data_IF_090912791271
#
_entry.id   IF_090912791271
#
_cell.length_a   1.000
_cell.length_b   1.000
_cell.length_c   1.000
_cell.angle_alpha   90.00
_cell.angle_beta   90.00
_cell.angle_gamma   90.00
#
_symmetry.space_group_name_H-M   'P 1'
#
loop_
_entity.id
_entity.type
_entity.pdbx_description
1 polymer ?
#
# COMPACT_ATOMS: atom_id res chain seq x y z
N UNK A 1 28.64 -8.09 10.01
CA UNK A 1 27.32 -6.74 10.21
C UNK A 1 26.88 -6.55 9.18
N UNK A 2 25.15 -6.34 8.75
CA UNK A 2 24.55 -5.99 7.85
C UNK A 2 24.76 -4.64 7.79
N UNK A 3 24.93 -4.13 6.41
CA UNK A 3 25.48 -2.44 6.05
C UNK A 3 23.97 -2.06 6.34
N UNK A 4 23.92 -0.64 6.83
CA UNK A 4 22.56 -0.02 6.87
C UNK A 4 22.45 1.27 5.71
N UNK A 5 21.59 0.96 5.05
CA UNK A 5 21.45 2.67 4.03
C UNK A 5 20.46 3.31 4.27
N UNK A 6 20.78 4.43 4.64
CA UNK A 6 19.06 5.41 4.70
C UNK A 6 18.43 5.58 3.72
N UNK A 7 17.92 5.63 4.01
CA UNK A 7 16.36 6.75 2.82
C UNK A 7 17.26 6.97 1.79
N UNK A 8 17.76 8.54 1.65
CA UNK A 8 18.24 9.34 0.95
C UNK A 8 19.46 8.57 -0.11
N UNK A 9 20.33 7.40 0.51
CA UNK A 9 21.13 6.53 -0.46
C UNK A 9 20.20 5.87 -0.90
N UNK A 10 19.33 5.41 -0.39
CA UNK A 10 18.63 4.57 -1.83
C UNK A 10 17.68 4.55 -2.43
N UNK A 11 17.16 6.71 -2.58
CA UNK A 11 16.86 7.62 -3.47
C UNK A 11 17.83 7.77 -4.17
N UNK A 12 19.09 7.87 -4.05
CA UNK A 12 20.36 8.16 -5.09
C UNK A 12 20.95 6.79 -5.82
N UNK A 13 20.59 5.92 -5.47
CA UNK A 13 20.97 4.59 -5.89
C UNK A 13 19.89 4.16 -6.86
N UNK A 14 18.40 4.60 -6.52
CA UNK A 14 17.71 4.13 -7.72
C UNK A 14 17.25 5.91 -8.47
N UNK A 15 17.44 6.41 -8.35
CA UNK A 15 17.85 7.96 -9.14
C UNK A 15 16.73 8.56 -8.86
N UNK A 16 15.64 8.59 -7.85
CA UNK A 16 14.92 9.05 -7.48
C UNK A 16 14.88 10.48 -7.43
N UNK A 17 14.56 11.67 -8.29
CA UNK A 17 14.78 12.68 -8.70
C UNK A 17 14.35 14.04 -7.73
N UNK A 18 13.15 13.48 -7.23
CA UNK A 18 12.36 14.63 -6.45
C UNK A 18 11.46 13.70 -5.17
N UNK A 19 11.25 14.67 -4.32
CA UNK A 19 11.18 13.96 -3.26
C UNK A 19 9.71 15.37 -2.62
N UNK A 20 9.01 15.01 -1.47
CA UNK A 20 8.11 15.31 -1.10
C UNK A 20 7.84 14.82 0.29
N UNK A 21 7.60 15.15 1.26
CA UNK A 21 7.12 14.85 3.09
C UNK A 21 5.51 15.61 3.14
N UNK A 22 4.75 14.68 3.94
CA UNK A 22 3.90 14.87 4.46
C UNK A 22 3.54 15.97 5.51
N UNK A 23 2.97 17.15 5.84
CA UNK A 23 3.32 17.75 6.76
C UNK A 23 2.91 17.54 7.89
N UNK A 24 3.40 17.61 9.04
CA UNK A 24 2.89 16.76 10.41
C UNK A 24 2.62 18.57 11.09
N UNK A 25 1.18 18.96 12.09
CA UNK A 25 0.95 19.48 13.11
C UNK A 25 2.44 20.16 14.42
N UNK A 26 2.50 21.42 14.55
CA UNK A 26 3.32 21.80 15.76
C UNK A 26 2.75 21.77 16.85
N UNK A 27 1.11 21.51 17.03
CA UNK A 27 0.58 20.75 17.98
C UNK A 27 -0.66 20.37 18.19
N UNK A 28 -1.01 19.42 19.20
CA UNK A 28 -1.38 17.90 19.39
C UNK A 28 -2.62 18.49 18.95
N UNK A 29 -3.87 17.58 18.02
CA UNK A 29 -4.94 17.67 17.18
C UNK A 29 -5.83 16.55 17.93
N UNK A 30 -7.48 16.98 18.32
CA UNK A 30 -8.25 16.03 18.08
C UNK A 30 -8.45 15.81 17.02
N UNK A 31 -9.57 14.56 16.80
CA UNK A 31 -9.62 14.13 15.66
C UNK A 31 -10.25 14.78 14.67
N UNK A 32 -11.53 16.04 14.98
CA UNK A 32 -12.30 16.75 13.92
C UNK A 32 -11.09 17.61 13.43
N UNK A 33 -10.09 18.31 13.87
CA UNK A 33 -9.38 19.12 14.20
C UNK A 33 -8.09 18.58 13.12
N UNK A 34 -7.48 17.09 13.19
CA UNK A 34 -6.32 16.33 12.93
C UNK A 34 -7.06 16.00 11.28
N UNK A 35 -8.37 15.81 10.95
CA UNK A 35 -9.35 15.47 10.10
C UNK A 35 -8.67 16.84 8.73
N UNK A 36 -9.19 17.90 9.28
CA UNK A 36 -8.92 19.48 8.87
C UNK A 36 -7.71 19.24 8.66
N UNK A 37 -6.96 19.42 9.40
CA UNK A 37 -5.48 19.84 8.66
C UNK A 37 -4.84 18.50 7.83
N UNK A 38 -5.13 16.91 7.80
CA UNK A 38 -4.96 16.15 6.71
C UNK A 38 -5.10 16.57 5.60
N UNK A 39 -6.83 17.05 5.18
CA UNK A 39 -6.86 16.85 4.28
C UNK A 39 -6.92 18.34 3.71
N UNK A 40 -6.35 19.55 4.01
CA UNK A 40 -5.78 20.44 3.73
C UNK A 40 -4.38 20.34 3.43
N UNK A 41 -3.69 19.25 3.85
CA UNK A 41 -2.23 19.85 3.69
C UNK A 41 -1.86 18.16 3.11
N UNK A 42 -2.34 17.26 3.15
CA UNK A 42 -1.99 15.96 2.29
C UNK A 42 -2.23 15.58 1.06
N UNK A 43 -2.62 16.55 0.43
CA UNK A 43 -3.06 16.00 -0.89
C UNK A 43 -3.88 14.84 -0.84
N UNK A 44 -4.85 14.85 -0.37
CA UNK A 44 -5.71 13.44 0.30
C UNK A 44 -7.04 13.39 -1.10
N UNK A 45 -6.51 12.21 -1.86
CA UNK A 45 -7.78 11.83 -3.38
C UNK A 45 -9.16 12.52 -2.79
N UNK A 46 -9.74 12.84 -3.41
CA UNK A 46 -10.98 13.15 -3.48
C UNK A 46 -11.07 14.10 -2.41
N UNK A 47 -10.18 14.83 -1.70
CA UNK A 47 -10.14 15.85 -0.52
C UNK A 47 -10.54 15.11 0.39
N UNK A 48 -10.84 14.15 0.88
CA UNK A 48 -11.44 13.07 2.86
C UNK A 48 -10.37 12.11 2.88
N UNK A 49 -10.77 12.01 3.90
CA UNK A 49 -10.40 10.71 4.74
C UNK A 49 -11.71 9.38 4.26
N UNK A 50 -10.55 8.41 3.47
CA UNK A 50 -12.28 7.08 2.99
C UNK A 50 -12.55 6.45 4.54
N UNK A 51 -12.09 6.16 5.49
CA UNK A 51 -12.39 5.58 6.76
C UNK A 51 -11.49 5.94 8.28
N UNK A 52 -12.56 5.81 9.32
CA UNK A 52 -11.57 6.23 10.55
C UNK A 52 -11.52 7.36 11.04
N UNK A 53 -11.98 8.44 10.14
CA UNK A 53 -11.50 9.72 11.04
C UNK A 53 -11.35 9.91 12.56
N UNK A 54 -12.54 9.57 13.29
CA UNK A 54 -12.77 9.59 14.77
C UNK A 54 -11.48 8.62 15.37
N UNK A 55 -10.93 7.68 14.22
CA UNK A 55 -10.16 7.40 14.91
C UNK A 55 -8.21 7.77 14.82
N UNK A 56 -8.80 8.82 14.27
CA UNK A 56 -7.46 9.90 14.01
C UNK A 56 -7.04 11.05 14.69
N UNK A 57 -6.05 11.24 15.54
CA UNK A 57 -5.69 12.23 16.31
C UNK A 57 -3.80 12.43 16.16
N UNK A 58 -3.79 13.66 16.30
CA UNK A 58 -2.26 14.52 16.21
C UNK A 58 -2.18 14.26 17.98
N UNK A 59 -0.80 13.72 18.67
CA UNK A 59 -0.93 13.19 19.95
C UNK A 59 0.99 13.50 20.46
N UNK A 60 1.07 13.86 21.26
CA UNK A 60 2.53 14.23 21.78
C UNK A 60 3.29 12.49 21.69
N UNK A 61 4.34 12.47 20.82
CA UNK A 61 5.17 11.10 20.45
C UNK A 61 5.38 10.25 22.15
N UNK A 62 4.66 9.49 22.23
CA UNK A 62 4.22 8.18 23.19
C UNK A 62 5.92 7.72 23.87
N UNK A 63 6.91 7.51 22.54
CA UNK A 63 7.87 7.52 22.56
C UNK A 63 9.48 8.15 22.41
N UNK A 64 9.46 9.21 23.14
CA UNK A 64 10.25 10.32 22.47
C UNK A 64 11.85 10.05 22.46
N UNK A 65 11.99 9.70 23.81
CA UNK A 65 13.49 8.76 23.59
C UNK A 65 13.99 7.49 23.24
N UNK A 66 12.77 7.23 22.34
CA UNK A 66 13.01 6.04 21.03
C UNK A 66 13.80 6.27 20.54
N UNK A 67 14.64 6.70 19.59
CA UNK A 67 15.20 6.55 18.39
C UNK A 67 14.98 5.20 17.11
N UNK A 68 14.51 5.58 15.96
CA UNK A 68 14.88 4.51 15.13
C UNK A 68 16.02 3.70 15.62
N UNK A 69 15.72 2.26 15.88
CA UNK A 69 17.15 1.29 15.36
C UNK A 69 17.93 1.36 14.66
N UNK A 70 19.27 1.97 14.44
CA UNK A 70 20.11 2.38 13.29
C UNK A 70 21.30 3.41 13.37
N UNK A 71 21.98 3.94 12.81
CA UNK A 71 23.32 4.52 13.17
C UNK A 71 22.92 5.73 12.83
N UNK A 72 21.71 5.99 12.02
CA UNK A 72 21.19 7.22 11.57
C UNK A 72 20.37 7.66 12.96
N UNK A 73 20.70 7.19 13.78
CA UNK A 73 20.33 7.79 15.22
C UNK A 73 20.25 9.93 14.93
N UNK A 74 19.96 10.52 14.21
CA UNK A 74 19.90 11.44 14.06
C UNK A 74 18.55 11.93 14.30
N UNK A 75 17.13 11.27 14.91
CA UNK A 75 16.12 11.95 15.15
C UNK A 75 16.00 12.65 16.33
N UNK A 76 16.63 14.05 16.43
CA UNK A 76 16.34 14.69 17.68
C UNK A 76 15.03 14.72 18.48
N UNK A 77 15.11 14.33 19.44
CA UNK A 77 14.01 14.23 20.22
C UNK A 77 13.02 15.46 20.16
N UNK A 78 12.18 15.55 19.18
CA UNK A 78 11.12 16.48 18.48
C UNK A 78 9.79 15.91 19.84
N UNK A 79 9.35 16.98 20.80
CA UNK A 79 8.44 17.10 21.54
C UNK A 79 7.05 17.36 20.18
N UNK A 80 7.14 16.95 18.57
CA UNK A 80 6.29 17.30 17.40
C UNK A 80 5.47 16.18 17.69
N UNK A 81 4.64 16.69 17.50
CA UNK A 81 2.96 15.74 17.50
C UNK A 81 3.52 14.83 16.48
N UNK A 82 2.72 13.16 16.62
CA UNK A 82 3.12 12.11 16.05
C UNK A 82 1.37 11.93 15.53
N UNK A 83 0.87 11.14 14.66
CA UNK A 83 -0.07 10.89 14.00
C UNK A 83 -0.46 9.62 15.00
N UNK A 84 -1.77 9.66 15.94
CA UNK A 84 -1.97 7.98 16.59
C UNK A 84 -3.30 7.82 15.53
N UNK A 85 -2.86 6.52 15.62
CA UNK A 85 -4.21 5.50 14.87
C UNK A 85 -5.05 4.92 16.33
N UNK A 86 -5.96 5.03 16.26
CA UNK A 86 -6.63 4.08 17.32
C UNK A 86 -7.79 2.81 16.79
N UNK A 87 -7.04 1.28 17.57
CA UNK A 87 -7.78 0.61 17.00
C UNK A 87 -8.75 0.34 18.49
N UNK A 88 -10.15 0.45 18.63
CA UNK A 88 -11.13 -0.08 19.38
C UNK A 88 -11.28 -1.90 20.02
N UNK A 89 -11.57 -1.96 21.06
CA UNK A 89 -11.47 -2.99 21.19
C UNK A 89 -12.26 -4.02 20.32
N UNK A 90 -12.27 -4.98 19.70
CA UNK A 90 -13.25 -6.12 19.21
C UNK A 90 -12.90 -5.48 17.96
N UNK A 91 -12.09 -4.05 17.42
CA UNK A 91 -12.17 -4.01 15.73
C UNK A 91 -11.12 -4.66 15.28
N UNK A 92 -11.70 -5.30 13.97
CA UNK A 92 -10.90 -5.28 12.53
C UNK A 92 -11.42 -4.71 11.17
N UNK A 93 -11.60 -5.19 10.55
CA UNK A 93 -11.71 -5.33 8.64
C UNK A 93 -13.29 -3.70 9.15
N UNK A 94 -13.54 -3.42 7.77
CA UNK A 94 -15.19 -2.91 7.63
C UNK A 94 -15.19 -1.94 8.69
N UNK A 95 -14.09 -0.83 8.78
CA UNK A 95 -14.42 0.34 8.74
C UNK A 95 -15.04 0.28 10.97
N UNK A 96 -14.46 -0.83 11.46
CA UNK A 96 -14.96 -1.07 12.77
C UNK A 96 -13.52 -0.74 13.60
N UNK A 97 -12.21 0.06 13.48
CA UNK A 97 -11.27 0.73 13.72
C UNK A 97 -9.73 0.80 12.80
N UNK A 98 -9.08 1.89 13.19
CA UNK A 98 -7.82 1.99 12.49
C UNK A 98 -8.43 3.56 11.58
N UNK A 99 -7.91 3.35 10.20
CA UNK A 99 -8.06 4.20 9.34
C UNK A 99 -7.63 3.91 7.98
N UNK A 100 -8.38 4.47 7.13
CA UNK A 100 -8.21 4.22 5.27
C UNK A 100 -7.94 5.69 4.58
N UNK A 101 -6.74 6.32 4.33
CA UNK A 101 -7.08 7.11 2.89
C UNK A 101 -5.78 7.49 1.73
N UNK A 102 -6.25 8.04 0.95
CA UNK A 102 -5.12 7.99 -0.04
C UNK A 102 -4.64 9.22 -0.51
N UNK A 103 -3.30 9.17 -0.19
CA UNK A 103 -2.21 10.60 -0.56
C UNK A 103 -2.17 10.53 -1.87
N UNK A 104 -2.37 11.18 -3.08
CA UNK A 104 -1.59 11.39 -3.98
C UNK A 104 -0.43 12.60 -4.55
N UNK A 105 0.63 11.66 -5.09
CA UNK A 105 1.78 12.68 -5.43
C UNK A 105 1.64 12.55 -7.36
N UNK A 106 1.51 13.47 -8.00
CA UNK A 106 1.32 13.61 -9.17
C UNK A 106 2.49 14.74 -9.80
N UNK A 107 3.10 14.27 -10.76
CA UNK A 107 3.86 15.48 -11.39
C UNK A 107 3.50 15.93 -12.62
N UNK A 108 3.74 17.68 -12.78
CA UNK A 108 3.75 18.11 -13.89
C UNK A 108 3.92 17.67 -15.22
N UNK A 109 4.88 16.88 -15.34
CA UNK A 109 6.06 16.00 -16.38
C UNK A 109 5.75 14.96 -16.38
N UNK A 110 6.57 13.91 -16.67
CA UNK A 110 6.61 12.38 -17.04
C UNK A 110 5.87 12.13 -16.03
N UNK A 111 5.11 10.63 -16.39
CA UNK A 111 4.43 10.40 -14.63
C UNK A 111 5.25 9.23 -14.24
N UNK A 112 5.33 8.85 -12.79
CA UNK A 112 6.33 8.56 -11.82
C UNK A 112 5.91 6.59 -12.41
N UNK A 113 7.25 6.19 -12.29
CA UNK A 113 7.48 4.98 -12.68
C UNK A 113 8.33 4.03 -12.15
N UNK A 114 8.96 5.40 -11.34
CA UNK A 114 9.79 4.36 -9.64
C UNK A 114 9.84 5.20 -8.19
N UNK A 115 8.63 4.91 -7.15
CA UNK A 115 8.38 5.68 -6.23
C UNK A 115 8.92 4.93 -4.79
N UNK A 116 9.34 5.55 -3.97
CA UNK A 116 9.66 5.26 -2.77
C UNK A 116 9.09 5.48 -1.61
N UNK A 117 8.60 5.25 -0.62
CA UNK A 117 7.98 5.69 0.45
C UNK A 117 8.73 5.43 1.57
N UNK A 118 9.21 5.96 2.71
CA UNK A 118 9.53 5.80 3.71
C UNK A 118 8.64 6.76 5.09
N UNK A 119 8.98 5.98 6.18
CA UNK A 119 8.30 6.31 7.29
C UNK A 119 8.38 5.88 8.51
N UNK A 120 8.25 6.18 9.35
CA UNK A 120 8.67 5.44 11.06
C UNK A 120 7.23 5.30 11.06
N UNK A 121 7.21 3.86 12.16
CA UNK A 121 6.07 3.55 13.00
C UNK A 121 5.86 2.77 14.32
N UNK A 122 5.29 3.16 15.34
CA UNK A 122 5.74 2.87 16.55
C UNK A 122 4.45 1.71 16.81
N UNK A 123 4.21 1.29 18.06
CA UNK A 123 3.05 0.21 18.64
C UNK A 123 3.07 0.28 19.60
N UNK A 124 1.92 0.76 20.47
CA UNK A 124 1.82 0.43 22.31
C UNK A 124 2.71 -0.42 22.67
N UNK A 125 3.46 -0.39 23.43
CA UNK A 125 3.96 -1.39 24.63
C UNK A 125 3.02 -2.41 24.63
N UNK A 126 3.62 -3.88 24.20
CA UNK A 126 2.70 -4.37 24.59
C UNK A 126 1.61 -4.76 23.76
N UNK A 127 1.71 -4.58 21.98
CA UNK A 127 0.82 -4.79 21.34
C UNK A 127 0.69 -6.48 20.82
N UNK A 128 -0.65 -6.66 20.79
CA UNK A 128 -1.20 -7.70 20.87
C UNK A 128 -1.21 -8.06 19.13
N UNK A 129 -0.48 -8.06 18.66
CA UNK A 129 -0.38 -9.15 16.88
C UNK A 129 -1.61 -9.68 16.47
N UNK A 130 -2.64 -10.34 17.19
CA UNK A 130 -3.38 -11.14 16.79
C UNK A 130 -2.88 -12.52 15.57
N UNK A 131 -3.41 -11.97 14.53
CA UNK A 131 -3.35 -12.50 13.27
C UNK A 131 -2.99 -11.93 12.55
N UNK A 132 -2.38 -10.53 12.43
CA UNK A 132 -2.12 -10.24 11.90
C UNK A 132 -2.87 -8.20 11.53
N UNK A 133 -2.67 -7.17 10.48
CA UNK A 133 -3.31 -6.19 10.17
C UNK A 133 -2.28 -5.66 9.08
N UNK A 134 -2.82 -4.34 8.68
CA UNK A 134 -2.36 -3.39 7.34
C UNK A 134 -1.80 -2.37 8.23
N UNK A 135 -0.39 -1.90 6.74
CA UNK A 135 -0.28 -0.74 7.17
C UNK A 135 -0.15 -0.08 5.88
N UNK A 136 0.51 1.28 6.25
CA UNK A 136 0.79 2.14 4.82
C UNK A 136 1.49 1.45 3.80
N UNK A 137 1.38 1.34 2.42
CA UNK A 137 2.40 1.45 1.52
C UNK A 137 1.89 2.44 -0.03
N UNK A 138 2.56 1.51 -0.79
CA UNK A 138 2.66 2.59 -1.86
C UNK A 138 1.53 1.98 -2.91
N UNK A 139 0.95 2.94 -3.78
CA UNK A 139 -0.28 2.58 -4.87
C UNK A 139 0.41 3.51 -5.77
N UNK A 140 -0.26 2.76 -7.03
CA UNK A 140 -0.26 3.12 -8.67
C UNK A 140 -1.61 2.81 -9.33
N UNK A 141 -2.21 3.54 -10.60
CA UNK A 141 -2.85 3.27 -11.68
C UNK A 141 -4.08 4.14 -11.59
N UNK A 142 -5.14 4.49 -12.73
CA UNK A 142 -6.31 5.17 -13.04
C UNK A 142 -6.93 4.93 -12.02
N UNK A 143 -7.46 3.79 -11.56
CA UNK A 143 -8.13 3.61 -10.53
C UNK A 143 -7.57 4.21 -9.03
N UNK A 144 -8.54 5.20 -8.06
CA UNK A 144 -8.11 5.38 -6.76
C UNK A 144 -8.55 5.23 -5.25
N UNK A 145 -9.45 3.58 -5.81
CA UNK A 145 -9.70 3.62 -4.96
C UNK A 145 -9.59 1.69 -4.83
N UNK A 146 -9.06 0.95 -6.01
CA UNK A 146 -9.17 -0.37 -5.86
C UNK A 146 -8.12 -1.44 -5.54
N UNK A 147 -7.46 -2.46 -5.74
CA UNK A 147 -6.52 -2.91 -5.75
C UNK A 147 -6.34 -3.04 -4.24
N UNK A 148 -7.36 -3.67 -3.62
CA UNK A 148 -7.86 -4.11 -2.44
C UNK A 148 -9.13 -4.67 -2.09
N UNK A 149 -9.26 -5.43 -0.85
CA UNK A 149 -10.59 -6.32 -0.26
C UNK A 149 -10.86 -6.59 -1.39
N UNK A 150 -10.43 -7.92 -2.28
CA UNK A 150 -10.55 -8.63 -2.44
C UNK A 150 -11.11 -8.47 -4.43
N UNK A 151 -10.97 -7.07 -4.31
CA UNK A 151 -10.38 -6.37 -5.74
C UNK A 151 -9.24 -6.70 -6.65
N UNK A 152 -8.80 -7.69 -6.96
CA UNK A 152 -7.65 -7.85 -7.93
C UNK A 152 -7.34 -6.74 -8.96
N UNK A 153 -5.91 -7.18 -9.00
CA UNK A 153 -5.18 -5.72 -10.11
C UNK A 153 -5.17 -6.77 -11.54
N UNK A 154 -5.82 -6.16 -12.90
CA UNK A 154 -5.89 -6.67 -13.40
C UNK A 154 -4.84 -5.90 -14.71
N UNK A 155 -3.93 -5.08 -14.18
CA UNK A 155 -2.97 -4.85 -14.67
C UNK A 155 -3.12 -3.57 -15.83
N UNK A 156 -4.25 -3.10 -15.81
CA UNK A 156 -4.81 -1.68 -16.50
C UNK A 156 -5.34 -0.71 -15.86
N UNK A 157 -5.77 -0.91 -14.26
CA UNK A 157 -6.60 -0.75 -13.62
C UNK A 157 -5.78 0.12 -12.08
N UNK A 158 -5.04 -0.78 -11.72
CA UNK A 158 -4.33 -0.34 -10.68
C UNK A 158 -3.18 -0.93 -10.09
N UNK A 159 -2.18 -1.01 -9.21
CA UNK A 159 -2.17 -1.78 -8.01
C UNK A 159 -1.81 -1.19 -6.93
N UNK A 160 -1.42 -2.22 -5.81
CA UNK A 160 -1.41 -1.62 -4.55
C UNK A 160 -0.21 -2.73 -3.72
N UNK A 161 1.12 -2.20 -3.01
CA UNK A 161 1.84 -2.94 -2.35
C UNK A 161 2.32 -2.19 -0.85
N UNK A 162 0.94 -2.60 0.09
CA UNK A 162 0.74 -2.69 1.48
C UNK A 162 1.81 -2.92 2.08
N UNK A 163 1.90 -2.32 3.42
CA UNK A 163 2.53 -3.81 4.27
C UNK A 163 1.62 -4.03 5.21
N UNK A 164 1.61 -5.41 5.57
CA UNK A 164 1.24 -6.20 7.02
C UNK A 164 1.85 -6.40 8.02
N UNK A 165 1.65 -6.28 9.38
CA UNK A 165 1.93 -7.22 10.31
C UNK A 165 1.06 -8.61 10.35
N UNK A 166 1.75 -9.78 11.05
CA UNK A 166 1.55 -11.00 11.30
C UNK A 166 1.69 -11.27 12.82
N UNK A 167 0.89 -12.49 13.39
CA UNK A 167 1.54 -12.57 14.16
C UNK A 167 2.76 -12.84 15.14
N UNK A 168 3.26 -12.55 16.17
CA UNK A 168 4.32 -11.91 16.79
C UNK A 168 5.59 -10.97 15.90
N UNK A 169 4.90 -9.50 15.23
CA UNK A 169 4.96 -8.67 14.38
C UNK A 169 6.06 -9.27 13.32
N UNK A 170 5.70 -10.36 13.01
CA UNK A 170 6.44 -10.58 11.30
C UNK A 170 5.80 -9.75 10.29
N UNK A 171 6.45 -8.77 9.48
CA UNK A 171 6.37 -7.82 8.52
C UNK A 171 6.17 -8.89 7.28
N UNK A 172 5.30 -8.03 6.36
CA UNK A 172 5.45 -8.66 5.15
C UNK A 172 4.75 -7.73 4.07
N UNK A 173 5.00 -7.49 2.58
CA UNK A 173 4.97 -6.69 1.99
C UNK A 173 3.53 -7.18 1.11
N UNK A 174 2.29 -6.56 1.43
CA UNK A 174 1.19 -7.25 0.53
C UNK A 174 0.93 -6.53 -0.83
N UNK A 175 0.55 -7.49 -1.62
CA UNK A 175 0.64 -6.73 -3.02
C UNK A 175 -0.68 -7.14 -3.48
N UNK A 176 -1.48 -6.35 -4.46
CA UNK A 176 -2.28 -6.35 -4.96
C UNK A 176 -1.93 -6.24 -6.66
N UNK A 177 -1.25 -7.33 -7.35
CA UNK A 177 -0.49 -7.21 -8.54
C UNK A 177 -0.87 -8.42 -9.16
N UNK A 178 -0.36 -8.14 -10.97
CA UNK A 178 -0.47 -9.55 -11.37
C UNK A 178 0.27 -10.51 -11.02
N UNK A 179 0.05 -12.15 -11.00
CA UNK A 179 0.89 -13.14 -10.70
C UNK A 179 1.01 -13.60 -12.62
N UNK A 180 1.93 -13.27 -13.37
CA UNK A 180 2.20 -14.29 -14.96
C UNK A 180 3.14 -15.24 -14.13
N UNK A 181 3.73 -15.76 -15.17
CA UNK A 181 4.79 -16.93 -15.31
C UNK A 181 5.15 -17.59 -13.78
N UNK A 182 4.15 -18.19 -13.36
CA UNK A 182 4.24 -18.91 -12.41
C UNK A 182 4.94 -18.46 -10.93
N UNK A 183 4.97 -16.75 -10.85
CA UNK A 183 5.41 -16.11 -10.04
C UNK A 183 4.93 -16.91 -8.23
N UNK A 184 3.89 -17.56 -8.38
CA UNK A 184 3.45 -17.60 -6.96
C UNK A 184 4.12 -18.93 -6.72
N UNK A 185 5.24 -19.76 -7.25
CA UNK A 185 6.03 -20.88 -6.93
C UNK A 185 7.29 -20.50 -6.60
N UNK A 186 7.40 -18.93 -6.52
CA UNK A 186 9.26 -18.59 -6.27
C UNK A 186 9.04 -18.29 -5.12
N UNK A 187 10.03 -18.70 -4.22
CA UNK A 187 10.57 -18.61 -2.54
C UNK A 187 9.84 -17.21 -2.39
N UNK A 188 9.44 -16.86 -1.18
CA UNK A 188 8.73 -15.93 -0.29
C UNK A 188 7.46 -15.56 -0.82
N UNK A 189 7.15 -15.89 -2.32
CA UNK A 189 6.03 -15.23 -2.70
C UNK A 189 4.57 -16.80 -2.07
N UNK A 190 3.58 -15.83 -1.56
CA UNK A 190 2.70 -16.40 -1.00
C UNK A 190 1.13 -15.74 -1.65
N UNK A 191 1.28 -16.57 -3.11
CA UNK A 191 -0.41 -16.04 -3.35
C UNK A 191 -1.14 -16.35 -2.63
N UNK A 192 -3.20 -15.71 -2.60
CA UNK A 192 -4.10 -15.79 -2.52
C UNK A 192 -5.34 -16.27 -4.05
N UNK A 193 -6.22 -16.18 -4.19
CA UNK A 193 -6.74 -16.67 -5.58
C UNK A 193 -8.11 -15.32 -5.04
N UNK A 194 -8.41 -15.31 -4.01
CA UNK A 194 -9.03 -13.36 -3.26
C UNK A 194 -8.72 -12.61 -2.94
N UNK A 195 -7.20 -12.74 -2.33
CA UNK A 195 -6.54 -11.67 -1.91
C UNK A 195 -5.45 -11.16 -2.13
N UNK A 196 -4.57 -10.10 -2.01
CA UNK A 196 -3.33 -9.76 -2.07
C UNK A 196 -1.82 -11.11 -2.20
N UNK A 197 -1.43 -11.01 -2.40
CA UNK A 197 0.12 -11.67 -2.54
C UNK A 197 0.99 -11.71 -1.25
N UNK A 198 1.30 -11.99 -0.20
CA UNK A 198 2.44 -12.31 0.47
C UNK A 198 3.69 -12.15 -0.28
N UNK A 199 4.77 -10.86 -0.03
CA UNK A 199 5.73 -11.34 -0.04
C UNK A 199 7.36 -10.98 0.95
N UNK A 200 8.11 -12.31 0.95
CA UNK A 200 9.19 -12.60 1.86
C UNK A 200 8.16 -12.10 3.47
N UNK A 201 6.94 -12.76 3.75
CA UNK A 201 6.54 -13.06 5.44
C UNK A 201 7.55 -13.39 6.05
N UNK A 202 7.84 -12.14 7.68
CA UNK A 202 8.50 -12.97 8.11
C UNK A 202 10.32 -12.45 7.79
N UNK A 203 10.35 -11.83 7.17
CA UNK A 203 11.78 -11.47 6.72
C UNK A 203 12.37 -10.51 7.68
N UNK A 204 11.09 -9.48 8.27
CA UNK A 204 11.73 -8.55 9.13
C UNK A 204 10.31 -8.74 10.75
N UNK A 205 10.77 -8.30 11.28
CA UNK A 205 9.56 -7.84 12.79
C UNK A 205 9.35 -6.69 12.79
N UNK A 206 8.51 -6.72 13.38
CA UNK A 206 8.00 -5.06 13.89
C UNK A 206 8.36 -5.24 15.64
N UNK A 207 8.59 -4.59 16.35
CA UNK A 207 9.33 -4.38 17.62
C UNK A 207 7.65 -3.28 18.31
N UNK A 208 7.13 -4.08 19.12
CA UNK A 208 6.34 -3.20 20.20
C UNK A 208 7.06 -1.90 21.45
N UNK A 209 6.15 -0.72 21.46
CA UNK A 209 6.92 -0.31 22.14
C UNK A 209 8.04 0.89 22.06
N UNK A 210 8.40 0.64 20.41
CA UNK A 210 9.75 1.63 20.33
C UNK A 210 9.36 1.99 18.70
N UNK A 211 9.83 2.75 17.78
CA UNK A 211 9.67 3.21 16.78
C UNK A 211 10.56 2.37 15.70
N UNK A 212 10.16 2.42 14.53
CA UNK A 212 10.53 1.12 13.42
C UNK A 212 10.52 2.07 12.65
N UNK A 213 11.27 2.06 11.33
CA UNK A 213 11.58 2.40 9.91
C UNK A 213 10.85 1.65 8.85
N UNK A 214 10.46 2.26 8.44
CA UNK A 214 9.77 1.53 6.83
C UNK A 214 9.96 2.22 5.75
N UNK A 215 11.41 1.74 4.79
CA UNK A 215 11.46 2.34 3.19
C UNK A 215 11.24 1.34 2.26
N UNK A 216 9.98 1.35 1.86
CA UNK A 216 9.30 0.42 0.62
C UNK A 216 9.74 1.52 -1.11
N UNK A 217 10.12 0.72 -1.69
CA UNK A 217 10.40 1.10 -3.01
C UNK A 217 9.57 0.35 -4.13
N UNK A 218 9.46 0.76 -5.37
CA UNK A 218 8.60 0.17 -6.14
C UNK A 218 8.98 0.84 -7.45
N UNK A 219 9.46 0.25 -8.60
CA UNK A 219 9.98 0.44 -9.53
C UNK A 219 9.03 -0.53 -11.00
N UNK A 220 8.06 0.56 -11.68
CA UNK A 220 7.45 -0.52 -12.94
C UNK A 220 7.95 -1.13 -13.64
N UNK A 221 7.36 -2.42 -13.84
CA UNK A 221 8.21 -3.01 -14.85
C UNK A 221 7.92 -2.27 -16.52
N UNK A 222 8.87 -2.59 -17.38
CA UNK A 222 8.62 -1.86 -18.76
C UNK A 222 10.05 -2.85 -19.21
N UNK A 223 9.47 -3.20 -20.69
CA UNK A 223 7.97 -2.76 -21.10
C UNK A 223 6.84 -3.45 -20.22
N UNK A 224 5.44 -2.63 -21.14
CA UNK A 224 4.27 -3.64 -20.10
C UNK A 224 3.99 -5.36 -19.89
N UNK A 225 4.61 -5.93 -21.08
CA UNK A 225 4.88 -7.14 -21.19
C UNK A 225 5.85 -7.56 -20.84
N UNK A 226 7.06 -7.19 -20.18
CA UNK A 226 7.83 -8.06 -19.48
C UNK A 226 7.93 -7.83 -17.91
N UNK A 227 8.20 -9.28 -16.96
CA UNK A 227 8.10 -9.08 -15.39
C UNK A 227 9.45 -8.67 -15.20
N UNK A 228 9.95 -7.45 -14.63
CA UNK A 228 10.97 -6.98 -14.43
C UNK A 228 10.60 -5.91 -13.64
N UNK A 229 9.37 -6.06 -12.90
CA UNK A 229 9.29 -4.79 -12.16
C UNK A 229 9.64 -5.39 -10.72
N UNK A 230 10.09 -4.25 -9.41
CA UNK A 230 11.24 -4.04 -8.56
C UNK A 230 10.49 -3.94 -7.53
N UNK A 231 10.28 -4.82 -5.72
CA UNK A 231 9.85 -3.93 -4.87
C UNK A 231 11.10 -4.95 -4.40
N UNK A 232 11.31 -3.76 -3.04
CA UNK A 232 12.32 -3.30 -2.10
C UNK A 232 12.20 -2.79 -0.85
N UNK A 233 12.40 -3.40 -0.04
CA UNK A 233 11.85 -2.92 1.52
C UNK A 233 13.30 -2.77 2.29
N UNK A 234 13.45 -2.07 2.85
CA UNK A 234 14.54 -1.92 4.19
C UNK A 234 13.32 -1.57 5.77
N UNK A 235 14.13 -2.16 6.06
CA UNK A 235 13.47 -1.97 7.79
C UNK A 235 14.74 -2.15 8.89
N UNK A 236 14.22 -0.68 9.41
CA UNK A 236 15.48 -0.15 10.54
C UNK A 236 16.95 -0.17 9.34
N UNK A 237 16.46 0.74 8.09
CA UNK A 237 18.07 1.28 7.40
C UNK A 237 18.32 -0.86 6.78
N UNK A 238 18.16 -1.51 7.08
CA UNK A 238 18.18 -3.22 6.67
C UNK A 238 17.79 -3.52 5.48
N UNK A 239 18.40 -3.83 4.30
CA UNK A 239 17.55 -4.44 3.48
C UNK A 239 16.93 -5.59 3.68
N UNK A 240 15.67 -6.05 3.75
CA UNK A 240 14.72 -7.19 4.55
C UNK A 240 14.27 -7.96 3.46
N UNK A 241 13.54 -7.08 1.96
CA UNK A 241 12.64 -7.64 1.07
C UNK A 241 13.78 -7.02 -0.41
N UNK A 242 13.76 -8.07 -1.11
CA UNK A 242 13.88 -7.79 -2.91
C UNK A 242 13.62 -8.55 -3.78
N UNK A 243 12.33 -7.98 -4.04
CA UNK A 243 11.74 -8.96 -4.70
C UNK A 243 11.37 -7.95 -6.63
N UNK A 244 11.99 -8.85 -7.22
CA UNK A 244 12.60 -8.83 -8.59
C UNK A 244 11.72 -9.20 -9.38
N UNK A 245 11.47 -9.65 -10.79
CA UNK A 245 10.52 -10.37 -11.33
C UNK A 245 9.19 -10.01 -11.48
N UNK A 246 8.44 -9.10 -10.97
CA UNK A 246 7.35 -8.92 -10.65
C UNK A 246 6.31 -8.10 -12.38
N UNK A 247 5.26 -8.24 -12.41
CA UNK A 247 4.72 -7.62 -13.46
C UNK A 247 3.29 -6.41 -12.66
N UNK A 248 3.80 -5.12 -12.29
CA UNK A 248 3.05 -4.95 -11.34
C UNK A 248 2.22 -3.58 -12.56
N UNK A 249 2.26 -3.91 -13.50
CA UNK A 249 0.92 -3.43 -14.50
C UNK A 249 1.44 -4.15 -16.19
N UNK A 250 -0.17 -4.05 -16.98
CA UNK A 250 0.08 -4.71 -18.33
C UNK A 250 -0.37 -3.75 -19.42
N UNK A 251 -0.67 -2.28 -18.90
CA UNK A 251 -1.03 -1.38 -19.54
C UNK A 251 0.17 -0.28 -19.08
N UNK A 252 0.69 0.58 -20.15
CA UNK A 252 1.48 1.83 -19.76
C UNK A 252 0.64 2.89 -19.53
N UNK A 253 -0.59 3.05 -19.26
CA UNK A 253 -1.67 4.22 -18.36
C UNK A 253 -1.54 3.45 -16.78
N UNK A 254 -0.67 3.16 -16.72
CA UNK A 254 -0.67 2.58 -15.06
C UNK A 254 0.65 3.04 -14.53
N UNK A 255 0.85 4.21 -13.53
CA UNK A 255 1.78 4.50 -12.84
C UNK A 255 1.87 4.69 -11.18
N UNK A 256 2.59 4.52 -10.55
CA UNK A 256 3.17 4.90 -9.74
C UNK A 256 2.61 6.34 -9.27
N UNK A 257 1.50 6.71 -8.33
CA UNK A 257 1.09 7.97 -7.89
C UNK A 257 0.61 8.22 -6.50
N UNK A 258 1.35 7.00 -5.61
CA UNK A 258 1.17 7.99 -4.24
C UNK A 258 0.96 7.14 -3.08
N UNK A 259 0.23 7.05 -1.77
CA UNK A 259 0.64 6.48 -0.71
C UNK A 259 -1.31 5.94 -0.83
N UNK A 260 -0.98 4.72 -0.23
CA UNK A 260 -2.06 4.19 0.42
C UNK A 260 -1.98 3.98 1.80
N UNK A 261 -2.37 4.88 2.70
CA UNK A 261 -2.37 4.59 4.41
C UNK A 261 -4.31 3.94 4.19
N UNK A 262 -3.78 2.87 5.11
CA UNK A 262 -4.42 1.46 5.47
C UNK A 262 -4.27 0.79 6.34
N UNK A 263 -4.86 1.23 7.91
CA UNK A 263 -3.93 0.79 8.99
C UNK A 263 -5.39 0.02 9.72
N UNK A 264 -5.92 -1.30 10.15
CA UNK A 264 -6.29 -2.23 10.88
C UNK A 264 -6.36 -3.32 11.28
N UNK A 265 -6.45 -3.46 12.27
CA UNK A 265 -6.84 -5.27 12.49
C UNK A 265 -7.18 -6.33 11.28
N UNK A 266 -6.93 -6.96 10.81
CA UNK A 266 -7.41 -7.46 9.55
C UNK A 266 -7.55 -9.16 8.79
N UNK A 267 -8.31 -9.33 8.73
CA UNK A 267 -9.17 -10.54 8.08
C UNK A 267 -10.21 -10.38 7.54
N UNK A 268 -11.04 -11.17 7.72
CA UNK A 268 -12.68 -11.28 7.12
C UNK A 268 -13.21 -11.97 8.10
N UNK A 269 -12.86 -12.18 9.64
CA UNK A 269 -13.64 -12.71 10.47
C UNK A 269 -12.87 -12.79 11.90
N UNK A 270 -13.79 -12.73 12.81
CA UNK A 270 -13.79 -12.14 14.15
C UNK A 270 -13.22 -12.16 14.92
N UNK A 271 -11.86 -13.62 14.47
CA UNK A 271 -10.49 -13.96 15.43
C UNK A 271 -8.97 -12.86 14.73
N UNK A 272 -10.09 -12.17 13.54
CA UNK A 272 -8.72 -10.97 13.55
C UNK A 272 -8.82 -9.90 14.58
N UNK A 273 -9.71 -9.72 15.36
CA UNK A 273 -10.17 -8.30 15.87
C UNK A 273 -8.95 -8.18 17.03
N UNK A 274 -9.00 -6.73 17.37
CA UNK A 274 -7.74 -7.22 18.22
C UNK A 274 -8.35 -7.06 19.76
N UNK A 275 -7.98 -7.88 21.17
CA UNK A 275 -9.04 -7.98 22.46
C UNK A 275 -8.97 -7.02 23.34
N UNK A 276 -8.35 -5.87 22.94
CA UNK A 276 -8.38 -4.48 23.44
C UNK A 276 -7.89 -2.97 22.73
N UNK A 277 -8.64 -1.85 23.23
CA UNK A 277 -8.03 -0.86 22.43
C UNK A 277 -6.35 -0.62 22.55
N UNK A 278 -6.13 -0.33 21.78
CA UNK A 278 -4.43 -0.36 21.06
C UNK A 278 -4.52 0.83 20.10
N UNK A 279 -2.95 1.06 19.86
CA UNK A 279 -2.72 2.16 18.87
C UNK A 279 -1.31 1.90 18.39
N UNK A 280 -1.17 2.73 16.67
CA UNK A 280 0.25 2.54 16.67
C UNK A 280 -0.13 4.56 15.81
N UNK A 281 1.53 4.73 16.27
CA UNK A 281 1.97 5.98 15.74
C UNK A 281 2.91 5.93 14.59
N UNK A 282 2.55 7.04 13.71
CA UNK A 282 2.96 7.30 12.57
C UNK A 282 3.83 8.80 12.63
N UNK A 283 5.02 8.95 12.03
CA UNK A 283 5.56 9.95 11.69
C UNK A 283 6.70 10.21 10.24
N UNK A 284 7.04 10.96 10.12
CA UNK A 284 8.41 11.31 8.97
C UNK A 284 8.14 10.79 7.68
N UNK A 285 6.80 10.81 7.13
CA UNK A 285 6.43 10.46 5.76
C UNK A 285 7.43 11.17 4.96
N UNK A 286 8.21 10.50 3.79
CA UNK A 286 8.81 11.14 2.95
C UNK A 286 8.29 9.93 1.67
N UNK A 287 8.43 10.78 0.74
CA UNK A 287 8.02 9.73 -0.55
C UNK A 287 9.19 10.68 -1.51
N UNK A 288 9.45 9.46 -2.77
CA UNK A 288 10.55 10.19 -3.35
C UNK A 288 9.76 9.26 -4.87
N UNK A 289 10.36 10.00 -5.82
CA UNK A 289 10.16 9.98 -7.12
C UNK A 289 10.83 9.94 -8.38
N UNK A 290 10.77 8.74 -9.59
CA UNK A 290 11.39 9.43 -11.02
C UNK A 290 10.23 8.57 -11.68
N UNK A 291 10.73 9.17 -13.12
CA UNK A 291 9.89 8.84 -14.50
C UNK A 291 10.31 7.73 -14.80
N UNK A 292 11.72 7.14 -14.25
CA UNK A 292 12.82 5.97 -15.06
C UNK A 292 11.86 4.94 -14.23
N UNK A 293 11.43 3.90 -15.19
CA UNK A 293 10.85 2.47 -14.76
C UNK A 293 11.99 1.53 -14.37
N UNK A 294 11.30 0.50 -13.92
CA UNK A 294 12.93 -0.80 -13.93
C UNK A 294 13.39 -1.00 -15.42
N UNK A 295 14.72 -1.03 -14.79
CA UNK A 295 15.96 -1.30 -15.55
C UNK A 295 16.23 -3.32 -15.80
N UNK A 296 15.70 -3.77 -14.61
CA UNK A 296 15.92 -5.25 -14.84
C UNK A 296 16.38 -5.86 -15.57
N UNK A 297 16.43 -6.87 -15.98
CA UNK A 297 16.05 -8.00 -16.80
C UNK A 297 14.79 -8.63 -16.13
N UNK A 298 14.06 -9.38 -17.35
CA UNK A 298 12.68 -10.60 -16.91
C UNK A 298 12.34 -11.09 -17.89
N UNK A 299 11.67 -12.24 -17.82
CA UNK A 299 10.58 -12.96 -18.87
C UNK A 299 9.60 -11.99 -19.11
N UNK A 300 9.39 -12.50 -20.50
CA UNK A 300 8.19 -11.99 -21.08
C UNK A 300 6.99 -12.38 -20.50
N UNK A 301 6.06 -11.94 -20.19
CA UNK A 301 4.54 -12.12 -19.97
C UNK A 301 4.34 -12.29 -21.40
N UNK A 302 3.54 -13.71 -21.84
CA UNK A 302 2.87 -14.30 -22.71
C UNK A 302 1.85 -13.79 -22.44
N UNK A 303 0.68 -13.38 -22.20
CA UNK A 303 -0.86 -13.38 -22.07
C UNK A 303 -1.01 -13.37 -23.58
N UNK A 304 -1.68 -14.40 -24.03
CA UNK A 304 -2.92 -14.32 -25.03
C UNK A 304 -3.72 -13.25 -24.20
N UNK A 305 -3.62 -12.12 -24.77
CA UNK A 305 -4.43 -11.23 -24.41
C UNK A 305 -5.65 -11.31 -25.00
N UNK A 306 -6.70 -12.11 -24.06
CA UNK A 306 -8.25 -12.60 -24.00
C UNK A 306 -8.65 -11.42 -24.32
N UNK A 307 -9.10 -10.60 -25.59
CA UNK A 307 -10.46 -10.54 -25.70
C UNK A 307 -11.33 -12.04 -25.15
N UNK A 308 -11.92 -11.62 -23.89
CA UNK A 308 -12.78 -12.08 -23.32
C UNK A 308 -13.72 -11.67 -24.53
N UNK A 309 -14.31 -12.41 -25.66
CA UNK A 309 -14.99 -12.36 -26.51
C UNK A 309 -16.73 -12.59 -25.86
N UNK A 310 -17.35 -11.56 -25.62
CA UNK A 310 -19.21 -11.79 -25.39
C UNK A 310 -19.46 -12.58 -24.19
N UNK A 311 -20.11 -11.61 -23.50
CA UNK A 311 -22.11 -12.20 -22.79
C UNK A 311 -22.60 -11.75 -23.49
N UNK A 312 -23.27 -12.21 -25.05
CA UNK A 312 -24.47 -12.12 -25.53
C UNK A 312 -25.27 -10.73 -25.74
N UNK A 313 -24.96 -10.22 -26.79
CA UNK A 313 -25.65 -9.16 -27.19
C UNK A 313 -26.65 -9.69 -28.99
N UNK A 314 -26.77 -10.98 -28.88
CA UNK A 314 -27.13 -11.18 -30.61
C UNK A 314 -28.52 -12.74 -29.85
N UNK A 315 -29.09 -12.47 -28.99
CA UNK A 315 -29.66 -13.73 -29.19
C UNK A 315 -31.27 -13.83 -28.33
N UNK A 316 -32.01 -13.02 -28.93
CA UNK A 316 -33.67 -13.24 -28.70
C UNK A 316 -34.34 -12.09 -29.61
N UNK A 317 -34.22 -12.07 -31.01
CA UNK A 317 -35.50 -11.70 -31.50
C UNK A 317 -35.82 -12.33 -32.66
N UNK A 318 -35.87 -13.45 -32.76
CA UNK A 318 -36.63 -14.67 -34.06
C UNK A 318 -37.13 -15.88 -33.47
N UNK A 319 -38.54 -15.35 -32.65
CA UNK A 319 -39.42 -16.55 -33.17
C UNK A 319 -40.93 -16.17 -32.30
N UNK A 320 -41.55 -14.99 -32.51
CA UNK A 320 -42.94 -14.62 -32.39
C UNK A 320 -43.81 -13.98 -33.49
N UNK A 321 -44.90 -14.86 -33.69
CA UNK A 321 -45.74 -13.72 -34.64
C UNK A 321 -45.44 -14.57 -36.11
N UNK A 322 -46.10 -15.97 -36.52
CA UNK A 322 -46.69 -16.48 -37.35
C UNK A 322 -48.23 -16.79 -36.68
N UNK A 323 -49.10 -16.56 -38.10
CA UNK A 323 -50.41 -17.04 -37.82
C UNK A 323 -51.43 -16.59 -36.98
N UNK A 324 -51.68 -15.64 -37.67
CA UNK A 324 -53.11 -15.23 -38.11
C UNK A 324 -53.13 -14.74 -39.32
N UNK A 325 -54.49 -15.40 -40.42
CA UNK A 325 -54.68 -14.91 -41.88
C UNK A 325 -56.04 -14.53 -41.66
N UNK A 326 -55.93 -13.38 -43.17
CA UNK A 326 -57.61 -12.73 -43.53
C UNK A 326 -57.85 -11.92 -42.63
N UNK A 327 -57.91 -10.61 -43.70
CA UNK A 327 -58.88 -10.31 -44.58
C UNK A 327 -59.22 -9.01 -44.67
N UNK A 328 -59.50 -8.30 -46.64
CA UNK A 328 -60.30 -7.78 -46.98
C UNK A 328 -59.73 -6.28 -47.41
N UNK A 329 -59.43 -5.66 -48.77
CA UNK A 329 -59.97 -4.79 -48.77
C UNK A 329 -58.63 -3.16 -49.28
#
# INVERSE_FOLDING_TARGET
MSSTTPAASIASSYSLTTSTSLPFPTTTLASADAGAFMVSGWSLSKGRIQDGLDDLSFVTDPFPQGGVPGPASGSNSSNSPVLQVTYPANSFSDNTGGAQFYSLWNTSGDPFQSMMLTYEVAFDAGFDWVKGGKLPGLRGGPSTTGCSGGNESNGTDCFSTRLMWRTDGQGEVYAYIRTPNNICKSPGILCNDDFGTSIDRGSFSFASGQWNRVTLLVQLNSPPNVANGNVVLYFNDVQAISQGNLQLRSGSGVHANGIFFSTFFGGSDISWETPVETHSYFRNFEVWGSSSPSNLTGAKVNDACGFAHDRNWWGWIAAAFSIFFIALS
#
